data_IF_056550828049
#
_entry.id   IF_056550828049
#
_cell.length_a   1.000
_cell.length_b   1.000
_cell.length_c   1.000
_cell.angle_alpha   90.00
_cell.angle_beta   90.00
_cell.angle_gamma   90.00
#
_symmetry.space_group_name_H-M   'P 1'
#
loop_
_entity.id
_entity.type
_entity.pdbx_description
1 polymer ?
#
# COMPACT_ATOMS: atom_id res chain seq x y z
N UNK A 1 28.17 58.48 -34.45
CA UNK A 1 28.96 57.47 -35.04
C UNK A 1 29.46 56.57 -33.43
N UNK A 2 28.74 55.19 -33.12
CA UNK A 2 28.73 54.55 -31.81
C UNK A 2 28.57 53.22 -32.29
N UNK A 3 29.66 52.45 -32.30
CA UNK A 3 29.74 50.96 -32.51
C UNK A 3 29.03 50.01 -31.68
N UNK A 4 28.38 49.21 -31.87
CA UNK A 4 27.60 48.18 -30.97
C UNK A 4 28.64 47.03 -31.34
N UNK A 5 29.06 46.40 -30.10
CA UNK A 5 29.67 45.26 -30.05
C UNK A 5 28.76 43.69 -30.59
N UNK A 6 28.94 43.01 -31.55
CA UNK A 6 28.81 41.73 -31.88
C UNK A 6 28.49 40.89 -30.92
N UNK A 7 27.49 40.04 -30.21
CA UNK A 7 27.92 38.58 -29.58
C UNK A 7 27.76 37.72 -30.02
N UNK A 8 28.73 37.51 -30.20
CA UNK A 8 28.98 35.69 -30.72
C UNK A 8 28.34 34.39 -29.84
N UNK A 9 27.37 33.87 -30.42
CA UNK A 9 26.47 32.45 -29.41
C UNK A 9 27.55 31.63 -29.70
N UNK A 10 28.09 30.87 -28.10
CA UNK A 10 28.70 29.75 -28.32
C UNK A 10 28.04 28.73 -28.47
N UNK A 11 27.48 27.73 -29.32
CA UNK A 11 26.26 26.73 -29.43
C UNK A 11 26.87 25.61 -28.81
N UNK A 12 26.46 25.67 -27.49
CA UNK A 12 26.95 24.46 -26.21
C UNK A 12 26.35 22.89 -26.73
N UNK A 13 26.88 22.17 -27.51
CA UNK A 13 26.09 20.65 -28.17
C UNK A 13 26.21 19.82 -26.44
N UNK A 14 24.70 19.51 -26.35
CA UNK A 14 24.30 18.31 -25.46
C UNK A 14 24.35 17.36 -26.23
N UNK A 15 25.54 16.43 -25.98
CA UNK A 15 25.51 15.11 -26.56
C UNK A 15 24.12 14.32 -25.60
N UNK A 16 23.50 13.88 -26.28
CA UNK A 16 22.12 12.82 -26.26
C UNK A 16 22.62 11.52 -25.71
N UNK A 17 22.18 10.99 -24.50
CA UNK A 17 22.76 9.93 -24.13
C UNK A 17 21.81 8.87 -24.82
N UNK A 18 21.62 7.88 -26.43
CA UNK A 18 20.71 7.49 -26.66
C UNK A 18 20.72 5.78 -25.83
N UNK A 19 19.77 5.43 -24.99
CA UNK A 19 20.08 4.06 -24.85
C UNK A 19 19.56 2.99 -25.80
N UNK A 20 19.90 2.42 -26.26
CA UNK A 20 19.61 1.66 -27.20
C UNK A 20 19.03 0.08 -26.12
N UNK A 21 17.81 0.42 -26.12
CA UNK A 21 17.14 -1.08 -25.61
C UNK A 21 17.15 -1.81 -26.93
N UNK A 22 17.98 -3.05 -27.06
CA UNK A 22 17.93 -4.09 -28.12
C UNK A 22 16.57 -4.74 -27.39
N UNK A 23 15.85 -5.00 -28.54
CA UNK A 23 14.85 -5.79 -28.36
C UNK A 23 15.53 -7.24 -29.02
N UNK A 24 15.44 -8.30 -28.42
CA UNK A 24 15.49 -9.61 -28.83
C UNK A 24 14.11 -9.92 -29.61
N UNK A 25 13.93 -10.21 -30.96
CA UNK A 25 12.87 -10.96 -31.18
C UNK A 25 12.43 -12.41 -30.62
N UNK A 26 11.79 -12.53 -29.65
CA UNK A 26 10.95 -13.28 -29.02
C UNK A 26 10.18 -14.29 -30.28
N UNK A 27 10.45 -15.22 -30.69
CA UNK A 27 10.05 -15.84 -31.76
C UNK A 27 8.51 -17.17 -31.20
N UNK A 28 7.52 -16.09 -30.83
CA UNK A 28 6.25 -16.79 -30.19
C UNK A 28 6.19 -17.85 -31.48
N UNK A 29 5.96 -18.96 -31.40
CA UNK A 29 5.67 -20.01 -32.14
C UNK A 29 4.16 -19.69 -31.78
N UNK A 30 3.03 -19.25 -32.54
CA UNK A 30 1.31 -19.52 -32.33
C UNK A 30 1.40 -20.56 -32.90
N UNK A 31 1.11 -21.69 -31.82
CA UNK A 31 0.33 -22.82 -32.52
C UNK A 31 -1.02 -22.39 -32.43
N UNK A 32 -1.36 -22.23 -33.69
CA UNK A 32 -2.92 -22.19 -34.33
C UNK A 32 -3.56 -23.17 -34.08
N UNK A 33 -4.55 -22.88 -32.52
CA UNK A 33 -5.73 -23.62 -32.41
C UNK A 33 -6.58 -23.34 -33.11
N UNK A 34 -7.26 -24.45 -33.81
CA UNK A 34 -8.82 -24.36 -34.40
C UNK A 34 -9.55 -23.69 -33.68
N UNK A 35 -10.30 -22.69 -34.18
CA UNK A 35 -11.88 -22.33 -33.59
C UNK A 35 -12.53 -23.74 -32.84
N UNK A 36 -12.89 -23.38 -31.59
CA UNK A 36 -13.81 -24.53 -31.10
C UNK A 36 -14.92 -24.87 -32.27
N UNK A 37 -15.19 -26.31 -32.21
CA UNK A 37 -16.46 -26.94 -33.25
C UNK A 37 -17.84 -26.62 -31.79
N UNK A 38 -18.00 -25.47 -32.29
CA UNK A 38 -19.95 -24.64 -31.76
C UNK A 38 -20.62 -26.06 -31.53
N UNK A 39 -21.23 -26.87 -32.76
CA UNK A 39 -22.15 -27.92 -32.32
C UNK A 39 -21.58 -28.86 -31.21
N UNK A 40 -20.10 -28.87 -31.08
CA UNK A 40 -19.27 -29.80 -29.79
C UNK A 40 -19.65 -28.99 -28.50
N UNK A 41 -19.04 -27.99 -28.33
CA UNK A 41 -19.71 -27.15 -27.01
C UNK A 41 -21.29 -27.35 -26.26
N UNK A 42 -22.11 -27.75 -28.02
CA UNK A 42 -23.56 -27.72 -27.29
C UNK A 42 -24.00 -28.97 -26.63
N UNK A 43 -23.68 -29.61 -27.57
CA UNK A 43 -23.53 -31.54 -26.77
C UNK A 43 -22.91 -31.42 -25.25
N UNK A 44 -21.94 -30.85 -25.08
CA UNK A 44 -21.53 -30.83 -23.64
C UNK A 44 -22.27 -29.79 -22.56
N UNK A 45 -23.47 -29.45 -23.13
CA UNK A 45 -24.05 -28.44 -22.16
C UNK A 45 -25.43 -29.47 -21.94
N UNK A 46 -25.50 -30.95 -22.27
CA UNK A 46 -26.73 -31.43 -22.21
C UNK A 46 -26.44 -32.35 -21.11
N UNK A 47 -24.73 -32.67 -20.86
CA UNK A 47 -24.73 -33.28 -19.76
C UNK A 47 -24.95 -32.93 -18.31
N UNK A 48 -26.07 -33.67 -17.72
CA UNK A 48 -26.12 -33.55 -16.34
C UNK A 48 -25.05 -33.07 -14.88
N UNK A 49 -24.18 -34.16 -15.32
CA UNK A 49 -23.32 -34.88 -14.60
C UNK A 49 -21.93 -33.82 -14.59
N UNK A 50 -21.88 -32.72 -13.57
CA UNK A 50 -20.82 -31.21 -13.59
C UNK A 50 -19.18 -32.39 -13.96
N UNK A 51 -18.74 -33.23 -13.36
CA UNK A 51 -17.68 -33.79 -13.92
C UNK A 51 -17.48 -34.36 -15.32
N UNK A 52 -18.25 -34.63 -15.59
CA UNK A 52 -18.47 -35.63 -16.83
C UNK A 52 -18.65 -34.16 -18.48
N UNK A 53 -19.32 -33.04 -17.65
CA UNK A 53 -19.34 -32.26 -18.47
C UNK A 53 -18.03 -31.17 -18.50
N UNK A 54 -17.35 -30.80 -17.33
CA UNK A 54 -15.80 -30.60 -17.36
C UNK A 54 -15.43 -31.21 -18.46
N UNK A 55 -15.04 -32.60 -18.32
CA UNK A 55 -14.30 -33.38 -19.40
C UNK A 55 -14.59 -32.93 -20.60
N UNK A 56 -15.94 -33.25 -20.96
CA UNK A 56 -16.61 -32.72 -22.09
C UNK A 56 -15.69 -31.49 -23.00
N UNK A 57 -15.89 -30.39 -22.42
CA UNK A 57 -15.28 -29.06 -22.79
C UNK A 57 -13.97 -29.26 -22.80
N UNK A 58 -12.87 -29.44 -21.89
CA UNK A 58 -11.64 -30.21 -21.95
C UNK A 58 -11.60 -30.83 -23.25
N UNK A 59 -12.10 -31.73 -23.60
CA UNK A 59 -12.00 -32.53 -24.80
C UNK A 59 -12.39 -31.74 -26.14
N UNK A 60 -13.81 -30.85 -25.89
CA UNK A 60 -13.71 -29.92 -27.37
C UNK A 60 -12.68 -28.91 -27.51
N UNK A 61 -12.12 -28.32 -26.14
CA UNK A 61 -11.01 -27.63 -26.06
C UNK A 61 -9.96 -27.86 -26.47
N UNK A 62 -9.50 -29.26 -26.92
CA UNK A 62 -8.21 -29.77 -27.14
C UNK A 62 -7.13 -29.82 -25.88
N UNK A 63 -7.72 -29.65 -24.63
CA UNK A 63 -7.20 -29.86 -23.07
C UNK A 63 -6.77 -31.25 -22.88
N UNK A 64 -5.70 -31.88 -22.76
CA UNK A 64 -5.69 -33.50 -21.80
C UNK A 64 -5.93 -33.01 -20.56
N UNK A 65 -6.93 -34.38 -20.39
CA UNK A 65 -7.69 -35.08 -18.79
C UNK A 65 -6.35 -35.16 -17.90
N UNK A 66 -7.08 -33.80 -16.84
CA UNK A 66 -5.97 -34.35 -15.27
C UNK A 66 -6.18 -35.37 -15.22
N UNK A 67 -4.85 -36.47 -15.32
CA UNK A 67 -4.44 -38.07 -14.27
C UNK A 67 -5.37 -38.07 -13.34
N UNK A 68 -6.60 -38.94 -13.54
CA UNK A 68 -6.83 -39.37 -12.17
C UNK A 68 -6.26 -39.79 -11.03
N UNK A 69 -6.74 -39.29 -9.88
CA UNK A 69 -6.44 -39.88 -8.71
C UNK A 69 -6.90 -41.07 -8.34
N UNK A 70 -6.97 -41.65 -8.00
CA UNK A 70 -7.19 -42.98 -7.79
C UNK A 70 -8.49 -42.56 -6.15
N UNK A 71 -9.32 -43.65 -6.04
CA UNK A 71 -10.54 -43.53 -4.93
C UNK A 71 -9.46 -44.26 -3.97
N UNK A 72 -9.50 -43.34 -2.64
CA UNK A 72 -9.23 -44.34 -1.60
C UNK A 72 -11.19 -45.30 -0.95
N UNK A 73 -10.52 -45.81 -0.44
CA UNK A 73 -11.61 -47.35 -0.12
C UNK A 73 -12.66 -46.78 1.07
N UNK A 74 -13.49 -46.44 0.71
CA UNK A 74 -14.37 -46.58 1.96
C UNK A 74 -14.99 -47.50 2.81
N UNK A 75 -14.39 -47.25 4.27
CA UNK A 75 -14.68 -47.46 5.27
C UNK A 75 -16.10 -46.87 6.23
N UNK A 76 -17.21 -47.91 6.18
CA UNK A 76 -18.38 -47.29 7.32
C UNK A 76 -18.27 -47.65 8.54
N UNK A 77 -18.77 -47.18 9.65
CA UNK A 77 -19.70 -47.29 10.46
C UNK A 77 -20.94 -46.11 10.86
N UNK A 78 -22.21 -46.13 10.41
CA UNK A 78 -23.48 -45.73 11.45
C UNK A 78 -22.95 -44.97 12.49
N UNK A 79 -23.49 -43.62 12.32
CA UNK A 79 -24.26 -42.65 13.57
C UNK A 79 -24.40 -41.08 13.28
N UNK A 80 -25.56 -40.83 13.64
CA UNK A 80 -25.59 -39.70 12.55
C UNK A 80 -25.23 -38.19 13.69
N UNK A 81 -24.99 -36.89 12.58
CA UNK A 81 -25.21 -35.56 12.76
C UNK A 81 -25.25 -34.43 11.74
N UNK A 82 -25.86 -33.63 11.60
CA UNK A 82 -25.89 -32.89 10.14
C UNK A 82 -24.60 -32.28 10.16
N UNK A 83 -24.54 -32.16 8.88
CA UNK A 83 -22.83 -31.20 8.03
C UNK A 83 -22.87 -29.98 8.56
N UNK A 84 -21.98 -29.78 9.14
CA UNK A 84 -21.39 -27.84 8.85
C UNK A 84 -21.51 -27.58 7.95
N UNK A 85 -22.08 -26.39 7.24
CA UNK A 85 -21.67 -25.82 5.93
C UNK A 85 -19.97 -25.54 5.83
N UNK A 86 -19.64 -26.20 4.89
CA UNK A 86 -18.38 -25.68 4.87
C UNK A 86 -18.07 -24.28 3.60
N UNK A 87 -17.39 -23.09 4.80
CA UNK A 87 -17.13 -21.99 3.86
C UNK A 87 -15.98 -22.23 3.05
N UNK A 88 -15.87 -21.76 1.83
CA UNK A 88 -14.97 -21.84 1.03
C UNK A 88 -13.78 -20.98 1.57
N UNK A 89 -13.37 -20.75 2.20
CA UNK A 89 -12.44 -19.78 2.42
C UNK A 89 -11.46 -19.90 3.94
N UNK A 90 -11.28 -20.76 3.90
CA UNK A 90 -10.44 -21.67 4.99
C UNK A 90 -9.25 -22.41 4.81
N UNK A 91 -7.57 -21.96 4.62
CA UNK A 91 -6.86 -23.60 4.27
C UNK A 91 -6.11 -24.77 5.20
N UNK A 92 -6.87 -25.72 4.95
CA UNK A 92 -6.56 -26.50 5.84
C UNK A 92 -4.89 -26.66 6.08
N UNK A 93 -4.55 -26.68 7.19
CA UNK A 93 -2.97 -27.01 8.12
C UNK A 93 -3.01 -28.10 7.77
N UNK A 94 -1.64 -28.02 6.80
CA UNK A 94 -0.88 -29.52 6.26
C UNK A 94 0.07 -29.09 7.34
N UNK A 95 -0.41 -29.73 8.77
CA UNK A 95 0.86 -30.31 9.65
C UNK A 95 1.87 -31.35 9.20
N UNK A 96 3.10 -30.87 8.55
CA UNK A 96 4.57 -31.95 8.80
C UNK A 96 4.81 -32.19 10.30
N UNK A 97 5.27 -32.68 10.42
CA UNK A 97 6.11 -32.98 11.81
C UNK A 97 7.14 -32.63 11.43
N UNK A 98 8.16 -31.05 12.20
CA UNK A 98 9.34 -30.54 12.17
C UNK A 98 9.68 -31.26 13.92
N UNK A 99 10.66 -31.69 13.55
CA UNK A 99 11.44 -32.01 14.41
C UNK A 99 11.79 -31.01 15.44
N UNK A 100 11.63 -30.94 16.86
CA UNK A 100 11.67 -30.41 18.17
C UNK A 100 13.28 -29.79 18.13
N UNK A 101 13.43 -28.97 17.82
CA UNK A 101 14.33 -28.20 18.42
C UNK A 101 14.52 -27.38 19.68
N UNK A 102 14.48 -27.31 20.79
CA UNK A 102 14.10 -26.99 21.50
C UNK A 102 15.23 -25.99 21.89
N UNK A 103 14.66 -24.88 21.53
CA UNK A 103 15.32 -23.02 22.59
C UNK A 103 14.39 -22.92 22.98
N UNK A 104 14.38 -22.90 24.52
CA UNK A 104 14.14 -22.30 25.44
C UNK A 104 14.56 -20.72 25.27
N UNK A 105 14.00 -19.96 24.53
CA UNK A 105 13.68 -18.29 24.57
C UNK A 105 12.76 -18.01 24.26
N UNK A 106 11.52 -18.11 25.49
CA UNK A 106 10.32 -17.19 25.17
C UNK A 106 10.19 -15.26 24.56
N UNK A 107 10.94 -15.12 23.33
CA UNK A 107 11.36 -14.14 22.20
C UNK A 107 9.70 -13.85 21.84
N UNK A 108 9.27 -12.84 21.78
CA UNK A 108 7.90 -12.59 22.22
C UNK A 108 7.77 -12.04 20.75
N UNK A 109 7.30 -12.46 19.79
CA UNK A 109 7.20 -12.60 18.44
C UNK A 109 7.38 -10.66 17.72
N UNK A 110 8.47 -11.27 16.80
CA UNK A 110 8.81 -9.55 16.70
C UNK A 110 7.69 -9.01 15.13
N UNK A 111 6.63 -7.69 15.95
CA UNK A 111 5.92 -7.28 15.32
C UNK A 111 6.09 -6.84 13.81
N UNK A 112 7.16 -6.33 13.47
CA UNK A 112 8.31 -6.23 12.55
C UNK A 112 8.70 -7.06 11.42
N UNK A 113 8.65 -7.64 12.16
CA UNK A 113 9.33 -9.18 11.19
C UNK A 113 7.94 -9.67 10.61
N UNK A 114 6.82 -9.84 11.50
CA UNK A 114 5.49 -10.63 11.13
C UNK A 114 5.04 -9.42 9.76
N UNK A 115 5.33 -8.25 9.89
CA UNK A 115 4.61 -7.34 8.80
C UNK A 115 6.03 -7.21 7.81
N UNK A 116 7.03 -7.13 8.04
CA UNK A 116 8.03 -6.54 6.93
C UNK A 116 8.32 -8.21 6.15
N UNK A 117 8.02 -9.42 6.98
CA UNK A 117 8.86 -10.81 6.90
C UNK A 117 10.62 -10.66 6.71
N UNK A 118 10.97 -10.19 8.47
CA UNK A 118 12.22 -9.77 8.46
C UNK A 118 13.11 -10.99 8.41
N UNK A 119 12.18 -11.50 9.04
CA UNK A 119 12.86 -13.58 10.07
C UNK A 119 12.81 -14.36 8.63
N UNK A 120 13.59 -15.58 8.67
CA UNK A 120 13.31 -16.35 7.56
C UNK A 120 11.86 -17.18 7.73
N UNK A 121 11.02 -17.08 8.92
CA UNK A 121 10.09 -18.26 9.43
C UNK A 121 9.51 -17.24 9.21
N UNK A 122 9.37 -16.06 8.78
CA UNK A 122 7.93 -15.07 8.42
C UNK A 122 7.87 -14.72 7.20
N UNK A 123 8.55 -15.20 6.42
CA UNK A 123 8.88 -14.77 4.48
C UNK A 123 7.58 -15.95 4.17
N UNK A 124 6.81 -15.06 2.84
CA UNK A 124 5.53 -15.60 2.69
C UNK A 124 5.81 -15.66 1.45
N UNK A 125 7.19 -15.74 0.61
CA UNK A 125 7.46 -15.81 -1.10
C UNK A 125 6.92 -14.60 -1.72
N UNK A 126 6.71 -14.38 -2.80
CA UNK A 126 6.59 -13.08 -4.14
C UNK A 126 5.22 -13.22 -4.12
N UNK A 127 5.39 -11.65 -4.67
CA UNK A 127 3.24 -11.71 -5.51
C UNK A 127 2.39 -11.89 -4.52
N UNK A 128 2.29 -12.27 -3.38
CA UNK A 128 1.19 -12.46 -2.07
C UNK A 128 0.59 -10.63 -1.95
N UNK A 129 -0.43 -10.20 -2.06
CA UNK A 129 -0.99 -8.85 -1.64
C UNK A 129 -1.05 -9.01 -0.57
N UNK A 130 -1.07 -7.93 0.68
CA UNK A 130 -1.21 -8.26 1.94
C UNK A 130 -1.25 -6.31 2.04
N UNK A 131 -2.09 -5.96 3.28
CA UNK A 131 -2.42 -4.22 3.29
C UNK A 131 -0.59 -4.04 3.71
N UNK A 132 -0.67 -2.59 3.25
CA UNK A 132 0.07 -1.82 3.59
C UNK A 132 0.35 -0.95 4.64
N UNK A 133 -0.48 0.00 4.72
CA UNK A 133 -1.01 1.24 5.49
C UNK A 133 -2.55 1.04 6.01
N UNK A 134 -2.90 1.77 6.78
CA UNK A 134 -4.73 1.25 7.44
C UNK A 134 -5.14 1.16 6.42
N UNK A 135 -6.38 0.10 5.77
CA UNK A 135 -7.10 0.29 5.11
C UNK A 135 -8.51 0.69 6.07
N UNK A 136 -9.08 1.54 5.59
CA UNK A 136 -10.61 2.34 6.43
C UNK A 136 -11.27 2.77 5.82
N UNK A 137 -12.61 2.90 5.89
CA UNK A 137 -13.91 3.83 5.89
C UNK A 137 -14.22 4.96 7.20
N UNK A 138 -13.98 6.04 6.98
CA UNK A 138 -14.73 6.99 7.66
C UNK A 138 -16.39 7.39 7.26
N UNK A 139 -17.52 7.27 7.75
CA UNK A 139 -18.63 7.91 6.92
C UNK A 139 -18.39 9.14 7.35
N UNK A 140 -18.13 9.04 9.04
CA UNK A 140 -17.74 10.44 9.65
C UNK A 140 -16.55 10.57 9.62
N UNK A 141 -16.51 11.71 8.86
CA UNK A 141 -14.98 12.80 8.57
C UNK A 141 -14.92 14.16 9.31
N UNK A 142 -14.61 15.11 9.99
CA UNK A 142 -15.03 16.15 10.03
C UNK A 142 -14.13 17.09 10.12
N UNK A 143 -13.67 18.03 9.88
CA UNK A 143 -11.93 19.21 9.17
C UNK A 143 -13.54 20.33 10.20
N UNK A 144 -12.08 21.36 11.16
CA UNK A 144 -12.45 22.80 11.50
C UNK A 144 -12.31 23.47 10.63
N UNK A 145 -11.78 23.37 9.36
CA UNK A 145 -11.31 24.15 8.31
C UNK A 145 -11.19 23.44 7.08
N UNK A 146 -12.31 24.10 6.23
CA UNK A 146 -12.01 23.57 5.14
C UNK A 146 -11.53 24.29 3.98
N UNK A 147 -10.40 24.03 3.19
CA UNK A 147 -9.83 24.70 1.82
C UNK A 147 -10.72 24.92 0.99
N UNK A 148 -11.19 26.42 1.03
CA UNK A 148 -12.19 26.36 -0.76
C UNK A 148 -11.66 26.90 -1.21
N UNK A 149 -10.08 27.33 -1.20
CA UNK A 149 -9.60 28.30 -2.38
C UNK A 149 -8.46 27.44 -2.75
N UNK A 150 -8.28 26.32 -2.48
CA UNK A 150 -6.79 25.74 -2.95
C UNK A 150 -5.87 26.19 -3.92
N UNK A 151 -4.67 26.98 -3.74
CA UNK A 151 -3.49 27.54 -4.44
C UNK A 151 -2.24 26.73 -4.34
N UNK A 152 -1.27 26.89 -5.22
CA UNK A 152 0.36 27.06 -4.75
C UNK A 152 0.70 28.12 -5.51
N UNK A 153 2.13 28.67 -5.11
CA UNK A 153 3.08 30.01 -5.76
C UNK A 153 2.74 29.21 -7.43
N UNK A 154 2.59 28.22 -7.99
CA UNK A 154 2.65 28.15 -9.69
C UNK A 154 1.39 28.13 -9.96
N UNK A 155 0.26 27.89 -8.93
CA UNK A 155 -0.83 27.11 -9.22
C UNK A 155 -2.05 28.48 -9.02
N UNK A 156 -3.11 28.95 -9.51
CA UNK A 156 -3.95 29.91 -9.73
C UNK A 156 -5.00 29.35 -8.33
N UNK A 157 -5.44 30.17 -7.49
CA UNK A 157 -6.82 29.94 -6.38
C UNK A 157 -7.96 29.41 -7.10
N UNK A 158 -8.42 28.43 -6.13
CA UNK A 158 -9.58 27.52 -7.07
C UNK A 158 -11.12 27.86 -6.59
N UNK A 159 -11.75 28.48 -6.31
CA UNK A 159 -12.85 28.68 -5.88
C UNK A 159 -14.15 27.43 -5.49
N UNK A 160 -14.17 27.04 -4.53
CA UNK A 160 -14.89 25.68 -3.98
C UNK A 160 -15.96 26.28 -3.16
N UNK A 161 -17.19 26.92 -3.35
CA UNK A 161 -17.38 28.23 -2.25
C UNK A 161 -18.71 26.92 -1.42
N UNK A 162 -18.68 25.73 -2.13
CA UNK A 162 -20.06 24.58 -1.60
C UNK A 162 -19.34 23.29 -0.97
N UNK A 163 -17.84 23.51 -0.88
CA UNK A 163 -16.88 22.70 0.21
C UNK A 163 -17.68 22.67 1.40
N UNK A 164 -17.78 21.23 2.40
CA UNK A 164 -18.92 21.40 3.40
C UNK A 164 -17.26 20.70 4.53
N UNK A 165 -17.40 21.27 5.59
CA UNK A 165 -16.58 20.48 6.97
C UNK A 165 -16.94 18.98 6.67
N UNK A 166 -18.14 18.59 6.58
CA UNK A 166 -18.46 17.29 6.56
C UNK A 166 -18.01 16.33 5.64
N UNK A 167 -17.57 15.23 5.34
CA UNK A 167 -16.74 14.39 4.27
C UNK A 167 -16.70 12.31 4.61
N UNK A 168 -16.74 12.27 3.82
CA UNK A 168 -16.63 10.23 4.05
C UNK A 168 -15.27 10.40 3.65
N UNK A 169 -14.61 10.02 4.73
CA UNK A 169 -12.91 9.56 4.26
C UNK A 169 -12.45 7.93 4.36
N UNK A 170 -11.65 7.50 2.69
CA UNK A 170 -11.25 6.20 2.91
C UNK A 170 -10.30 6.24 2.37
N UNK A 171 -9.38 5.12 3.06
CA UNK A 171 -8.13 4.86 2.05
C UNK A 171 -7.80 3.32 2.01
N UNK A 172 -7.41 3.16 0.56
CA UNK A 172 -7.10 1.76 0.35
C UNK A 172 -5.11 1.55 0.04
N UNK A 173 -4.83 0.42 0.97
CA UNK A 173 -3.61 0.38 0.53
C UNK A 173 -2.93 -0.83 0.76
N UNK A 174 -2.09 -1.10 -0.19
CA UNK A 174 -1.61 -2.54 -0.46
C UNK A 174 -0.28 -2.70 -1.15
N UNK A 175 0.14 -3.87 -0.70
CA UNK A 175 1.64 -3.99 -1.39
C UNK A 175 1.89 -5.87 -1.21
N UNK A 176 3.31 -5.84 -2.65
CA UNK A 176 3.65 -7.02 -2.87
C UNK A 176 5.08 -7.12 -2.62
N UNK A 177 5.45 -8.40 -2.59
CA UNK A 177 6.99 -8.59 -2.39
C UNK A 177 7.03 -9.07 -3.72
N UNK A 178 8.23 -8.18 -4.73
CA UNK A 178 8.34 -8.57 -6.17
C UNK A 178 9.16 -9.23 -5.96
N UNK A 179 10.61 -9.32 -5.26
CA UNK A 179 11.76 -10.13 -5.35
C UNK A 179 11.89 -10.10 -3.79
N UNK A 180 12.53 -11.66 -3.33
CA UNK A 180 12.68 -11.71 -2.44
C UNK A 180 14.62 -12.01 -2.21
N UNK A 181 15.36 -11.92 -1.16
CA UNK A 181 16.82 -11.69 -1.14
C UNK A 181 17.48 -11.02 -1.98
N UNK A 182 17.32 -9.71 -2.35
CA UNK A 182 17.91 -9.05 -3.61
C UNK A 182 19.58 -8.42 -3.35
N UNK A 183 19.97 -8.16 -3.83
CA UNK A 183 21.29 -7.49 -3.46
C UNK A 183 22.63 -8.13 -2.48
N UNK A 184 21.43 -8.20 -0.71
CA UNK A 184 21.83 -7.95 0.27
C UNK A 184 21.18 -9.41 0.95
N UNK A 185 21.77 -10.13 1.58
CA UNK A 185 21.45 -11.18 2.57
C UNK A 185 19.78 -11.20 3.23
N UNK A 186 19.20 -11.74 2.26
CA UNK A 186 17.40 -11.32 3.49
C UNK A 186 16.81 -9.96 3.14
N UNK A 187 17.33 -8.82 2.30
CA UNK A 187 16.49 -8.11 1.90
C UNK A 187 15.90 -8.55 0.98
N UNK A 188 14.92 -7.38 0.35
CA UNK A 188 13.44 -7.78 -0.27
C UNK A 188 12.69 -6.37 -1.07
N UNK A 189 12.39 -6.60 -2.49
CA UNK A 189 12.03 -5.13 -2.94
C UNK A 189 10.55 -5.67 -3.18
N UNK A 190 9.89 -4.67 -2.66
CA UNK A 190 8.16 -4.73 -1.94
C UNK A 190 7.85 -3.51 -3.51
N UNK A 191 6.79 -3.76 -3.92
CA UNK A 191 6.08 -2.71 -4.66
C UNK A 191 4.62 -2.49 -3.64
N UNK A 192 3.68 -0.83 -3.66
CA UNK A 192 3.22 -0.69 -2.59
C UNK A 192 2.45 0.24 -3.46
N UNK A 193 1.13 0.07 -3.01
CA UNK A 193 -0.02 1.46 -3.47
C UNK A 193 -0.77 1.70 -2.53
N UNK A 194 -0.90 3.38 -2.31
CA UNK A 194 -2.11 3.46 -1.50
C UNK A 194 -2.75 4.77 -2.34
N UNK A 195 -4.11 4.47 -1.75
CA UNK A 195 -4.91 5.76 -2.10
C UNK A 195 -6.12 5.91 -0.91
N UNK A 196 -6.08 7.47 -1.13
CA UNK A 196 -6.73 7.68 0.03
C UNK A 196 -7.72 8.92 -0.35
N UNK A 197 -9.12 8.86 -0.34
CA UNK A 197 -9.66 9.98 -1.12
C UNK A 197 -10.99 10.19 0.10
N UNK A 198 -11.39 11.93 -0.41
CA UNK A 198 -12.39 12.29 0.50
C UNK A 198 -13.31 12.92 -0.55
N UNK A 199 -14.73 12.06 -0.09
CA UNK A 199 -15.57 12.14 -0.73
C UNK A 199 -17.06 13.51 0.37
N UNK A 200 -16.99 14.24 -0.64
CA UNK A 200 -18.17 15.13 -0.37
C UNK A 200 -19.27 14.64 -0.74
N UNK A 201 -19.93 13.50 0.06
CA UNK A 201 -21.34 12.97 0.23
C UNK A 201 -22.10 13.54 0.47
N UNK A 202 -22.03 14.68 1.37
CA UNK A 202 -23.15 15.30 2.07
C UNK A 202 -23.47 17.01 1.01
N UNK A 203 -22.59 16.95 0.29
CA UNK A 203 -22.48 17.98 -0.89
C UNK A 203 -23.83 18.03 -1.91
N UNK A 204 -24.94 17.94 -1.80
CA UNK A 204 -25.94 17.95 -2.52
C UNK A 204 -26.05 18.99 -3.88
N UNK A 205 -25.42 20.40 -3.56
CA UNK A 205 -25.22 21.23 -4.65
C UNK A 205 -23.97 20.91 -5.60
N UNK A 206 -23.20 20.70 -5.52
CA UNK A 206 -21.96 19.93 -6.42
C UNK A 206 -22.09 18.48 -6.80
N UNK A 207 -23.38 17.77 -6.77
CA UNK A 207 -23.50 16.27 -7.26
C UNK A 207 -22.37 15.03 -6.32
N UNK A 208 -22.31 15.54 -5.00
CA UNK A 208 -21.29 14.92 -3.72
C UNK A 208 -19.92 14.50 -4.86
N UNK A 209 -19.30 15.51 -5.18
CA UNK A 209 -18.06 15.17 -5.91
C UNK A 209 -17.10 14.58 -4.65
N UNK A 210 -15.73 13.97 -5.79
CA UNK A 210 -14.37 13.82 -4.56
C UNK A 210 -13.78 15.25 -4.71
N UNK A 211 -13.42 15.61 -3.29
CA UNK A 211 -12.69 16.90 -2.88
C UNK A 211 -11.57 16.59 -3.60
N UNK A 212 -11.21 15.26 -2.84
CA UNK A 212 -9.85 14.91 -3.36
C UNK A 212 -9.33 13.99 -3.48
N UNK A 213 -8.38 12.90 -4.09
CA UNK A 213 -8.27 11.52 -4.22
C UNK A 213 -6.57 11.61 -4.25
N UNK A 214 -5.71 11.21 -3.45
CA UNK A 214 -4.47 10.65 -3.81
C UNK A 214 -4.04 9.81 -3.61
N UNK A 215 -3.21 9.27 -4.82
CA UNK A 215 -2.52 8.18 -5.72
C UNK A 215 -1.13 8.22 -4.50
N UNK A 216 -0.87 6.81 -4.54
CA UNK A 216 0.99 7.06 -4.20
C UNK A 216 1.88 5.89 -4.16
N UNK A 217 1.59 4.92 -5.36
CA UNK A 217 2.60 3.95 -5.92
C UNK A 217 4.40 4.42 -5.36
N UNK A 218 4.36 3.24 -4.48
CA UNK A 218 5.81 3.01 -3.78
C UNK A 218 7.13 2.05 -4.50
N UNK A 219 8.17 2.22 -4.40
CA UNK A 219 9.14 1.08 -4.17
C UNK A 219 9.53 1.04 -3.06
N UNK A 220 9.82 0.04 -2.39
CA UNK A 220 10.08 0.38 -1.15
C UNK A 220 11.38 -1.33 -1.41
N UNK A 221 12.90 -1.17 -0.87
CA UNK A 221 14.17 -1.87 -0.56
C UNK A 221 14.30 -2.16 0.88
N UNK A 222 14.01 -3.01 1.44
CA UNK A 222 13.73 -3.45 2.38
C UNK A 222 14.91 -4.64 3.38
N UNK A 223 16.06 -3.58 3.82
CA UNK A 223 17.23 -4.61 4.46
C UNK A 223 17.22 -4.76 5.48
N UNK A 224 16.71 -6.28 6.24
CA UNK A 224 16.62 -6.09 7.99
C UNK A 224 18.06 -6.61 8.25
N UNK A 225 17.90 -5.56 9.79
CA UNK A 225 19.39 -5.77 10.17
C UNK A 225 20.13 -6.75 10.68
N UNK A 226 21.60 -7.04 10.59
CA UNK A 226 21.90 -8.27 11.18
C UNK A 226 21.90 -8.42 12.73
N UNK A 227 21.98 -9.54 13.26
CA UNK A 227 21.82 -9.93 14.38
C UNK A 227 22.95 -9.01 15.19
N UNK A 228 23.93 -9.12 14.60
CA UNK A 228 24.74 -8.64 15.54
C UNK A 228 24.69 -7.09 15.63
N UNK A 229 23.52 -6.31 15.18
CA UNK A 229 23.65 -4.90 15.09
C UNK A 229 22.00 -4.87 15.62
N UNK A 230 21.40 -5.69 15.89
CA UNK A 230 19.91 -5.56 16.72
C UNK A 230 20.05 -4.79 17.91
N UNK A 231 20.80 -5.46 18.76
CA UNK A 231 20.33 -4.83 20.11
C UNK A 231 21.02 -3.51 20.34
N UNK A 232 20.11 -2.53 20.53
CA UNK A 232 19.76 -1.30 21.42
C UNK A 232 20.02 -0.90 23.16
N UNK A 233 20.77 -0.27 23.58
CA UNK A 233 19.89 0.30 25.00
C UNK A 233 18.75 0.48 25.03
N UNK A 234 18.42 0.08 26.07
CA UNK A 234 17.11 -0.04 26.91
C UNK A 234 16.30 -1.04 26.61
N UNK A 235 16.74 -2.14 25.54
CA UNK A 235 16.28 -3.25 25.46
C UNK A 235 15.48 -3.07 23.93
N UNK A 236 15.56 -1.82 23.27
CA UNK A 236 15.46 -1.66 21.92
C UNK A 236 15.98 -2.52 21.10
N UNK A 237 15.41 -2.96 19.70
CA UNK A 237 15.78 -3.36 18.57
C UNK A 237 15.88 -2.81 17.37
N UNK A 238 16.49 -2.97 16.97
CA UNK A 238 16.44 -2.10 15.38
C UNK A 238 16.53 -3.60 14.41
N UNK A 239 15.47 -3.29 13.48
CA UNK A 239 14.85 -4.26 12.95
C UNK A 239 14.75 -4.23 11.22
N UNK A 240 15.40 -2.76 10.72
CA UNK A 240 15.01 -3.05 9.60
C UNK A 240 16.19 -1.48 9.25
N UNK A 241 16.39 -1.10 7.93
CA UNK A 241 16.44 -0.20 7.29
C UNK A 241 16.03 -0.30 5.81
N UNK A 242 15.19 0.86 5.58
CA UNK A 242 14.60 1.15 3.69
C UNK A 242 15.22 1.86 3.18
N UNK A 243 14.66 2.28 1.61
CA UNK A 243 14.81 2.78 0.59
C UNK A 243 13.73 2.87 0.06
N UNK A 244 12.90 4.00 -0.22
CA UNK A 244 11.81 3.72 -0.39
C UNK A 244 11.78 4.85 -2.15
N UNK A 245 11.86 4.70 -3.38
CA UNK A 245 11.43 5.37 -4.58
C UNK A 245 9.57 5.56 -4.08
N UNK A 246 8.76 6.59 -4.10
CA UNK A 246 8.02 7.19 -4.25
C UNK A 246 7.42 8.03 -5.11
N UNK A 247 6.13 8.30 -5.86
CA UNK A 247 5.66 8.98 -6.37
C UNK A 247 3.97 9.23 -5.65
N UNK A 248 3.68 10.55 -5.73
CA UNK A 248 2.27 10.95 -5.15
C UNK A 248 1.73 12.17 -5.93
N UNK A 249 0.57 11.27 -6.07
CA UNK A 249 -0.15 12.49 -7.24
C UNK A 249 -1.36 13.02 -6.62
N UNK A 250 -2.33 14.04 -7.08
CA UNK A 250 -4.01 14.25 -6.52
C UNK A 250 -4.86 13.34 -7.97
N UNK A 251 -4.18 13.63 -9.28
CA UNK A 251 -4.74 12.89 -10.24
C UNK A 251 -5.80 13.85 -10.76
N UNK A 252 -5.50 15.15 -10.46
CA UNK A 252 -6.52 16.55 -11.21
C UNK A 252 -5.38 17.35 -12.24
N UNK A 253 -6.67 17.83 -13.12
CA UNK A 253 -5.92 18.70 -14.11
C UNK A 253 -5.22 20.17 -13.26
N UNK A 254 -4.49 20.81 -14.11
CA UNK A 254 -3.73 22.62 -13.45
C UNK A 254 -5.72 23.64 -13.46
N UNK A 255 -5.75 24.32 -12.40
CA UNK A 255 -4.43 24.65 -11.54
C UNK A 255 -5.23 24.05 -10.15
N UNK A 256 -5.27 22.56 -10.46
CA UNK A 256 -5.83 21.96 -8.61
C UNK A 256 -4.72 20.85 -8.97
N UNK A 257 -3.87 20.61 -10.10
CA UNK A 257 -2.93 19.52 -9.84
C UNK A 257 -1.85 19.34 -8.82
N UNK A 258 -1.89 18.43 -8.25
CA UNK A 258 -0.31 18.23 -7.00
C UNK A 258 -0.28 16.91 -7.30
N UNK A 259 1.41 16.94 -7.30
CA UNK A 259 2.24 15.46 -7.23
C UNK A 259 3.99 16.06 -6.75
N UNK A 260 4.53 15.11 -6.41
CA UNK A 260 5.89 15.06 -6.16
C UNK A 260 6.45 13.51 -6.12
N UNK A 261 7.50 13.47 -6.35
CA UNK A 261 8.64 12.28 -6.16
C UNK A 261 9.42 12.52 -5.20
N UNK A 262 10.08 11.37 -4.68
CA UNK A 262 10.50 11.46 -3.30
C UNK A 262 11.20 10.11 -3.06
N UNK A 263 12.54 10.36 -2.42
CA UNK A 263 13.52 9.21 -1.84
C UNK A 263 13.19 9.51 -0.35
N UNK A 264 13.00 8.11 0.24
CA UNK A 264 12.68 7.93 1.51
C UNK A 264 13.95 7.35 2.27
N UNK A 265 14.42 7.57 3.02
CA UNK A 265 15.56 6.46 3.66
C UNK A 265 14.49 6.60 5.27
N UNK A 266 14.96 4.99 5.74
CA UNK A 266 14.05 4.57 6.73
C UNK A 266 14.72 3.90 7.97
N UNK A 267 14.20 3.46 9.13
CA UNK A 267 14.84 2.25 9.73
C UNK A 267 13.48 2.24 10.82
N UNK A 268 13.48 0.78 11.01
CA UNK A 268 12.51 0.34 11.84
C UNK A 268 13.21 -0.11 13.46
N UNK A 269 12.58 0.42 14.31
CA UNK A 269 12.98 0.00 15.58
C UNK A 269 11.55 -1.16 16.77
N UNK A 270 11.93 -2.15 17.39
CA UNK A 270 11.08 -2.51 18.52
C UNK A 270 11.47 -2.49 19.65
N UNK A 271 10.41 -2.66 21.19
CA UNK A 271 10.26 -3.38 22.41
C UNK A 271 9.17 -3.57 22.34
N UNK A 272 8.78 -5.13 22.72
CA UNK A 272 7.79 -5.71 23.29
C UNK A 272 6.68 -5.02 22.25
N UNK A 273 5.74 -4.53 22.78
CA UNK A 273 4.22 -4.09 21.98
C UNK A 273 4.37 -2.76 21.37
N UNK A 274 5.58 -2.09 21.35
CA UNK A 274 5.86 -1.14 20.86
C UNK A 274 6.86 -1.02 19.57
N UNK A 275 6.36 -0.85 18.53
CA UNK A 275 7.51 -0.21 17.43
C UNK A 275 7.67 1.22 16.55
N UNK A 276 9.33 1.47 16.25
CA UNK A 276 9.19 2.93 16.31
C UNK A 276 9.56 3.23 14.49
N UNK A 277 8.99 3.87 13.29
CA UNK A 277 9.45 3.83 12.15
C UNK A 277 10.18 5.26 11.76
N UNK A 278 11.47 5.37 11.87
CA UNK A 278 11.83 6.82 11.58
C UNK A 278 11.85 7.11 9.95
N UNK A 279 11.74 8.14 9.65
CA UNK A 279 11.94 8.24 7.95
C UNK A 279 12.85 9.54 7.83
N UNK A 280 13.45 9.31 7.05
CA UNK A 280 14.01 11.31 6.19
C UNK A 280 13.32 10.71 4.77
N UNK A 281 12.69 12.12 4.35
CA UNK A 281 12.75 12.22 2.93
C UNK A 281 13.07 13.14 2.32
N UNK A 282 13.49 12.99 0.97
CA UNK A 282 14.24 13.58 -0.07
C UNK A 282 13.35 14.22 -1.04
N UNK A 283 12.51 15.15 -1.14
CA UNK A 283 11.79 15.71 -2.66
C UNK A 283 13.24 15.53 -3.99
N UNK A 284 12.79 14.88 -4.94
CA UNK A 284 13.31 15.14 -6.39
C UNK A 284 13.12 16.39 -6.71
N UNK A 285 13.78 16.70 -7.09
CA UNK A 285 14.07 18.35 -7.87
C UNK A 285 12.94 18.31 -9.38
N UNK A 286 12.22 19.21 -9.38
CA UNK A 286 11.40 19.31 -10.81
C UNK A 286 11.46 20.58 -11.26
N UNK A 287 12.04 21.06 -12.87
CA UNK A 287 11.62 22.77 -13.03
C UNK A 287 10.22 23.08 -12.74
N UNK A 288 10.74 23.90 -12.60
CA UNK A 288 9.47 25.11 -11.44
C UNK A 288 8.55 25.60 -13.01
N UNK A 289 8.90 25.13 -14.38
CA UNK A 289 7.07 25.09 -15.25
C UNK A 289 6.83 24.37 -15.03
N UNK A 290 6.62 23.16 -14.81
CA UNK A 290 6.35 22.08 -14.27
C UNK A 290 5.77 21.62 -12.93
N UNK A 291 6.25 21.92 -12.20
CA UNK A 291 6.44 21.72 -10.62
C UNK A 291 4.70 22.69 -9.83
N UNK A 292 4.33 21.89 -9.86
CA UNK A 292 2.64 22.57 -9.43
C UNK A 292 2.49 22.67 -7.49
N UNK A 293 3.42 22.29 -6.99
CA UNK A 293 3.67 22.43 -5.85
C UNK A 293 5.30 22.72 -4.94
N UNK A 294 5.78 23.37 -5.40
CA UNK A 294 7.12 23.21 -5.22
C UNK A 294 7.73 23.98 -3.64
N UNK A 295 6.95 24.67 -3.09
CA UNK A 295 7.07 24.67 -1.71
C UNK A 295 6.29 23.53 -0.36
N UNK A 296 5.72 22.93 -1.04
CA UNK A 296 5.76 21.57 -0.47
C UNK A 296 6.12 20.94 0.74
N UNK A 297 7.36 20.80 0.61
CA UNK A 297 8.60 20.59 1.86
C UNK A 297 8.61 21.26 2.72
N UNK A 298 8.08 22.86 2.40
CA UNK A 298 8.38 23.33 3.78
C UNK A 298 7.08 23.14 4.23
N UNK A 299 5.72 22.81 4.16
CA UNK A 299 4.62 22.71 5.13
C UNK A 299 5.11 21.17 5.52
N UNK A 300 4.94 20.08 4.85
CA UNK A 300 4.92 18.59 5.16
C UNK A 300 6.34 18.30 5.84
N UNK A 301 7.41 18.76 5.47
CA UNK A 301 8.71 18.61 6.34
C UNK A 301 9.55 17.32 5.38
N UNK A 302 10.69 17.12 6.01
CA UNK A 302 11.88 16.04 5.77
C UNK A 302 11.31 14.78 6.79
N UNK A 303 11.11 14.88 8.07
CA UNK A 303 11.31 13.96 9.00
C UNK A 303 9.44 13.44 8.88
N UNK A 304 9.73 11.86 9.06
CA UNK A 304 8.41 11.37 9.28
C UNK A 304 8.97 10.03 10.67
N UNK A 305 8.11 9.97 11.84
CA UNK A 305 8.20 9.13 12.97
C UNK A 305 6.86 8.68 13.22
N UNK A 306 6.67 7.45 12.82
CA UNK A 306 5.55 6.42 13.63
C UNK A 306 5.76 5.56 14.53
N UNK A 307 5.29 6.15 15.47
CA UNK A 307 4.80 5.01 16.68
C UNK A 307 3.83 4.25 16.42
N UNK A 308 3.99 3.19 16.95
CA UNK A 308 2.52 2.48 16.73
C UNK A 308 2.76 1.45 18.43
N UNK A 309 1.62 1.21 18.59
CA UNK A 309 1.53 0.28 20.04
C UNK A 309 0.32 -0.58 20.07
N UNK A 310 0.49 -1.87 19.97
CA UNK A 310 0.18 -3.24 19.85
C UNK A 310 -0.25 -3.72 21.16
N UNK A 311 -1.47 -4.00 21.65
CA UNK A 311 -1.31 -4.75 23.00
C UNK A 311 -2.78 -5.48 23.00
N UNK A 312 -2.63 -6.75 23.07
CA UNK A 312 -4.11 -7.72 23.34
C UNK A 312 -4.56 -6.92 21.82
N UNK A 313 -6.07 -6.65 22.10
CA UNK A 313 -6.52 -6.33 20.89
C UNK A 313 -6.76 -4.98 20.35
N UNK A 314 -6.06 -4.15 21.12
CA UNK A 314 -6.04 -2.33 20.78
C UNK A 314 -5.00 -2.63 19.93
N UNK A 315 -4.88 -1.19 18.88
CA UNK A 315 -3.77 -0.67 18.36
C UNK A 315 -3.78 0.62 18.68
N UNK A 316 -2.71 1.13 18.26
CA UNK A 316 -3.18 2.71 18.43
C UNK A 316 -1.27 3.17 17.68
N UNK A 317 -1.46 4.27 16.58
CA UNK A 317 -0.31 5.05 15.86
C UNK A 317 -0.47 5.98 15.86
N UNK A 318 0.57 6.73 16.53
CA UNK A 318 0.78 8.10 16.32
C UNK A 318 1.99 8.32 15.19
N UNK A 319 1.68 8.81 14.08
CA UNK A 319 2.24 9.66 13.04
C UNK A 319 2.68 11.03 13.20
N UNK A 320 4.30 11.22 13.67
CA UNK A 320 4.68 12.75 13.36
C UNK A 320 5.66 13.03 12.05
N UNK A 321 4.90 14.22 11.66
CA UNK A 321 5.60 14.83 10.50
C UNK A 321 6.08 15.79 10.89
N UNK A 322 8.02 16.30 10.91
CA UNK A 322 8.24 17.44 10.60
C UNK A 322 9.46 18.07 9.79
N UNK A 323 9.44 19.44 9.46
CA UNK A 323 10.46 20.08 8.68
C UNK A 323 11.84 20.25 9.69
N UNK A 324 11.28 19.86 10.84
CA UNK A 324 12.73 19.91 11.65
C UNK A 324 13.68 21.80 12.18
N UNK A 325 12.63 22.64 11.00
CA UNK A 325 13.14 23.74 11.60
C UNK A 325 12.18 24.84 11.91
N UNK A 326 10.53 24.22 11.63
CA UNK A 326 9.92 25.07 12.31
C UNK A 326 8.65 23.96 12.95
N UNK A 327 8.51 24.35 14.26
CA UNK A 327 7.35 22.81 15.06
C UNK A 327 6.15 23.43 14.71
N UNK A 328 5.91 24.55 14.10
CA UNK A 328 4.43 25.34 13.38
C UNK A 328 4.13 24.71 12.12
N UNK A 329 5.05 23.85 11.52
CA UNK A 329 4.53 23.15 10.01
C UNK A 329 4.95 22.08 10.33
N UNK A 330 4.63 20.61 9.60
CA UNK A 330 4.70 19.49 9.87
C UNK A 330 2.69 18.98 10.28
N UNK A 331 2.52 17.88 10.82
CA UNK A 331 1.49 16.95 10.88
C UNK A 331 1.72 16.28 11.82
N UNK A 332 0.38 16.34 13.08
CA UNK A 332 0.48 14.89 14.08
C UNK A 332 -0.81 14.29 13.68
N UNK A 333 -0.67 13.12 13.32
CA UNK A 333 -1.77 11.84 13.08
C UNK A 333 -2.25 11.08 13.98
N UNK A 334 -2.99 10.80 14.66
CA UNK A 334 -3.26 9.57 16.03
C UNK A 334 -4.25 8.67 15.27
N UNK A 335 -4.16 7.31 15.38
CA UNK A 335 -5.07 6.33 15.09
C UNK A 335 -5.14 5.46 16.23
N UNK A 336 -6.38 4.80 16.28
CA UNK A 336 -6.87 3.80 16.92
C UNK A 336 -7.83 3.21 16.37
N UNK A 337 -7.89 1.88 17.08
CA UNK A 337 -8.38 0.49 16.88
C UNK A 337 -8.88 -0.50 17.48
N UNK A 338 -9.66 -0.73 17.92
CA UNK A 338 -10.43 -2.03 18.44
C UNK A 338 -11.52 -3.53 17.60
N UNK A 339 -11.39 -4.03 17.92
CA UNK A 339 -12.24 -5.75 17.00
C UNK A 339 -13.59 -4.91 17.51
N UNK A 340 -14.61 -5.17 16.29
CA UNK A 340 -15.69 -4.86 16.47
C UNK A 340 -16.40 -6.07 16.77
N UNK A 341 -15.86 -7.44 16.50
CA UNK A 341 -16.23 -8.60 17.15
C UNK A 341 -15.12 -9.15 17.87
N UNK A 342 -14.78 -9.74 19.14
CA UNK A 342 -14.64 -9.98 20.15
C UNK A 342 -13.24 -11.32 20.09
N UNK A 343 -14.65 -12.14 19.36
CA UNK A 343 -13.85 -13.10 18.64
C UNK A 343 -13.10 -13.57 17.47
N UNK A 344 -13.28 -12.11 16.46
CA UNK A 344 -12.10 -12.09 15.56
C UNK A 344 -11.32 -10.72 15.24
N UNK A 345 -10.49 -10.86 16.12
CA UNK A 345 -9.43 -10.06 16.02
C UNK A 345 -8.95 -9.18 14.98
N UNK A 346 -8.77 -9.84 13.92
CA UNK A 346 -8.14 -9.58 12.65
C UNK A 346 -9.17 -9.11 11.35
N UNK A 347 -9.95 -9.31 12.25
CA UNK A 347 -11.79 -8.88 11.52
C UNK A 347 -12.28 -7.44 10.89
N UNK A 348 -13.11 -7.11 11.08
CA UNK A 348 -13.43 -5.64 10.67
C UNK A 348 -13.41 -5.03 12.02
N UNK A 349 -13.01 -3.64 12.31
CA UNK A 349 -12.43 -3.17 13.86
C UNK A 349 -12.25 -1.66 13.87
N UNK A 350 -13.09 -1.11 14.65
CA UNK A 350 -13.68 0.59 15.01
C UNK A 350 -12.37 1.23 14.84
N UNK A 351 -12.47 1.94 13.71
CA UNK A 351 -11.51 3.42 13.39
C UNK A 351 -11.69 4.51 13.97
N UNK A 352 -10.75 4.88 14.90
CA UNK A 352 -10.81 6.44 15.06
C UNK A 352 -9.79 7.35 14.70
N UNK A 353 -9.55 8.41 13.98
CA UNK A 353 -8.80 8.73 13.28
C UNK A 353 -8.67 10.31 13.87
N UNK A 354 -7.49 11.26 14.12
CA UNK A 354 -6.74 12.88 14.76
C UNK A 354 -6.00 12.93 14.14
N UNK A 355 -6.02 14.52 13.38
CA UNK A 355 -5.72 15.25 12.24
C UNK A 355 -5.39 16.08 12.91
N UNK A 356 -4.08 16.67 13.23
CA UNK A 356 -3.93 18.13 13.08
C UNK A 356 -2.27 18.35 12.45
N UNK A 357 -2.55 19.96 11.58
CA UNK A 357 -1.67 20.07 10.86
C UNK A 357 -1.86 20.16 9.48
N UNK A 358 -0.78 20.50 8.20
CA UNK A 358 -0.63 20.70 7.19
C UNK A 358 -0.65 19.73 6.42
N UNK A 359 -1.04 19.48 5.15
CA UNK A 359 -0.90 18.26 4.19
C UNK A 359 -1.81 16.91 4.64
N UNK A 360 -2.88 17.02 5.00
CA UNK A 360 -4.08 15.77 5.15
C UNK A 360 -4.06 15.77 3.58
N UNK A 361 -4.65 16.03 3.11
CA UNK A 361 -4.36 15.58 1.35
C UNK A 361 -3.52 16.47 0.64
N UNK A 362 -2.91 15.82 -0.79
CA UNK A 362 -1.97 17.01 -1.92
C UNK A 362 -2.62 18.35 -2.13
N UNK A 363 -3.97 18.30 -2.20
CA UNK A 363 -4.71 19.24 -2.63
C UNK A 363 -4.12 20.14 -1.13
N UNK A 364 -4.28 19.78 -0.03
CA UNK A 364 -4.39 21.06 0.97
C UNK A 364 -2.63 21.02 1.55
N UNK A 365 -2.05 20.82 1.17
CA UNK A 365 -0.60 20.55 1.49
C UNK A 365 -0.29 21.60 2.54
N UNK A 366 -0.52 22.93 1.75
CA UNK A 366 -0.03 24.18 2.53
C UNK A 366 -1.07 24.67 3.02
N UNK A 367 -2.15 24.38 4.21
CA UNK A 367 -3.38 24.12 4.76
C UNK A 367 -3.57 23.80 5.68
N UNK A 368 -3.38 24.11 7.31
CA UNK A 368 -3.63 23.51 7.90
C UNK A 368 -5.07 23.97 9.06
N UNK A 369 -5.33 22.56 9.17
CA UNK A 369 -6.90 21.52 9.79
C UNK A 369 -6.55 21.18 10.82
N UNK A 370 -7.28 20.99 11.18
CA UNK A 370 -7.73 19.69 12.57
C UNK A 370 -9.16 18.88 12.30
N UNK A 371 -9.05 17.48 12.03
CA UNK A 371 -9.64 16.87 11.20
C UNK A 371 -9.81 15.66 12.48
N UNK A 372 -11.08 14.90 12.74
CA UNK A 372 -11.78 13.96 13.50
C UNK A 372 -12.48 13.12 12.40
N UNK A 373 -11.73 11.61 12.18
CA UNK A 373 -12.63 10.74 11.69
C UNK A 373 -13.16 8.97 12.05
N UNK A 374 -14.33 8.89 12.54
CA UNK A 374 -14.85 7.37 13.17
C UNK A 374 -15.50 6.62 12.21
N UNK A 375 -14.91 5.40 12.03
CA UNK A 375 -15.79 4.42 11.03
C UNK A 375 -15.04 3.23 11.41
N UNK A 376 -14.17 2.28 10.34
CA UNK A 376 -14.31 1.07 10.32
C UNK A 376 -12.75 1.17 9.14
N UNK A 377 -11.67 -0.18 10.29
CA UNK A 377 -10.79 -0.51 9.28
C UNK A 377 -10.82 -2.30 9.04
N UNK A 378 -10.11 -2.40 7.62
CA UNK A 378 -10.51 -3.86 7.49
C UNK A 378 -8.92 -4.32 7.21
N UNK A 379 -8.69 -5.69 6.96
CA UNK A 379 -7.13 -6.01 6.78
C UNK A 379 -6.03 -5.12 7.35
N UNK A 380 -6.38 -5.11 8.63
CA UNK A 380 -4.83 -5.43 9.90
C UNK A 380 -4.34 -6.86 9.86
N UNK A 381 -2.82 -6.22 10.41
CA UNK A 381 -2.32 -7.28 10.80
C UNK A 381 -2.10 -7.56 12.18
#
# INVERSE_FOLDING_TARGET
MKREPTARHTIQRYGTLALLAGALPAAAQTTSASPPDAPALARCAEIGAPADRLICYDKAMGRAPAAAVPPAEAENPAGGAPPPSTSLLAPKDAVLPVAAQTRDTQETPSLLSKYWELDPQDKRGVFNFVGYKANYVLPLHWTNRINRSPQSPTQAAVEQPNYRHEEAKFQLSLRTKLAQDLLLPGADLWAAYTQQAFWQIWNGKDSKPFRNSDYEPELIYMVPTPERWRSLPLGWQWRFAQLNLTHQSNGQSDPLSRSWNRVTLGAGFERGDWSLIARYLSRLNEPLVSDNNPDLVSYRGHGEFQLNWVNGKSTAQLLYRTTFKDTKYGALQFEWTYPVFKDQPNGLRWYLQLFRGYGETLTDYNFRQTSIGAGFSFLQF
#
